data_IF_236973709125
#
_entry.id   IF_236973709125
#
_cell.length_a   1.000
_cell.length_b   1.000
_cell.length_c   1.000
_cell.angle_alpha   90.00
_cell.angle_beta   90.00
_cell.angle_gamma   90.00
#
_symmetry.space_group_name_H-M   'P 1'
#
loop_
_entity.id
_entity.type
_entity.pdbx_description
1 polymer ?
#
# COMPACT_ATOMS: atom_id res chain seq x y z
N UNK A 1 -55.20 -22.79 -27.04
CA UNK A 1 -55.84 -21.78 -26.30
C UNK A 1 -54.07 -20.76 -27.40
N UNK A 2 -54.60 -19.85 -28.45
CA UNK A 2 -53.76 -18.82 -28.96
C UNK A 2 -52.72 -18.15 -28.04
N UNK A 3 -50.96 -18.70 -28.42
CA UNK A 3 -50.34 -17.91 -27.87
C UNK A 3 -50.11 -16.27 -28.36
N UNK A 4 -50.26 -16.40 -29.40
CA UNK A 4 -50.43 -14.50 -29.74
C UNK A 4 -51.22 -14.08 -29.15
N UNK A 5 -52.46 -14.32 -28.45
CA UNK A 5 -53.63 -13.91 -27.80
C UNK A 5 -52.95 -13.70 -26.03
N UNK A 6 -52.74 -14.53 -25.94
CA UNK A 6 -52.40 -14.60 -24.26
C UNK A 6 -51.12 -13.37 -24.46
N UNK A 7 -50.18 -12.68 -25.46
CA UNK A 7 -49.24 -12.64 -25.62
C UNK A 7 -49.30 -11.27 -25.55
N UNK A 8 -50.12 -10.73 -26.18
CA UNK A 8 -50.94 -9.50 -26.90
C UNK A 8 -52.14 -8.45 -25.15
N UNK A 9 -52.63 -9.80 -24.61
CA UNK A 9 -52.71 -9.66 -23.41
C UNK A 9 -52.02 -9.17 -22.01
N UNK A 10 -51.14 -9.34 -22.25
CA UNK A 10 -50.03 -9.66 -20.94
C UNK A 10 -48.90 -9.03 -21.55
N UNK A 11 -47.99 -7.89 -22.51
CA UNK A 11 -47.47 -7.41 -22.46
C UNK A 11 -47.05 -6.42 -21.88
N UNK A 12 -47.71 -6.01 -20.94
CA UNK A 12 -47.33 -4.94 -20.18
C UNK A 12 -46.50 -5.60 -19.22
N UNK A 13 -47.04 -7.03 -18.28
CA UNK A 13 -46.49 -7.24 -17.62
C UNK A 13 -45.28 -7.97 -18.17
N UNK A 14 -45.20 -8.42 -19.29
CA UNK A 14 -43.71 -9.23 -19.63
C UNK A 14 -42.64 -7.53 -19.84
N UNK A 15 -42.96 -6.62 -20.14
CA UNK A 15 -42.72 -5.21 -20.22
C UNK A 15 -41.86 -4.57 -18.76
N UNK A 16 -42.68 -4.83 -17.90
CA UNK A 16 -42.43 -4.76 -16.61
C UNK A 16 -41.09 -5.75 -16.18
N UNK A 17 -41.41 -6.66 -16.33
CA UNK A 17 -40.36 -8.04 -15.66
C UNK A 17 -38.95 -7.69 -16.79
N UNK A 18 -39.14 -7.43 -17.94
CA UNK A 18 -37.81 -6.95 -18.69
C UNK A 18 -37.16 -6.29 -17.88
N UNK A 19 -37.75 -4.97 -17.50
CA UNK A 19 -37.59 -3.37 -17.34
C UNK A 19 -36.27 -3.89 -15.73
N UNK A 20 -37.64 -4.99 -14.80
CA UNK A 20 -37.17 -4.97 -13.57
C UNK A 20 -35.69 -6.19 -13.79
N UNK A 21 -35.49 -6.66 -14.95
CA UNK A 21 -34.43 -7.54 -14.84
C UNK A 21 -33.24 -6.71 -15.30
N UNK A 22 -33.77 -5.93 -16.66
CA UNK A 22 -32.72 -4.66 -16.88
C UNK A 22 -32.23 -4.41 -15.61
N UNK A 23 -32.79 -3.20 -14.59
CA UNK A 23 -32.11 -2.57 -13.59
C UNK A 23 -31.83 -4.01 -12.52
N UNK A 24 -32.03 -4.90 -12.72
CA UNK A 24 -31.11 -5.68 -11.42
C UNK A 24 -29.75 -6.11 -12.01
N UNK A 25 -29.75 -6.67 -13.09
CA UNK A 25 -28.36 -6.49 -14.12
C UNK A 25 -27.54 -5.15 -13.59
N UNK A 26 -28.04 -3.60 -13.73
CA UNK A 26 -27.56 -3.02 -13.35
C UNK A 26 -26.79 -2.65 -12.29
N UNK A 27 -27.80 -3.10 -11.16
CA UNK A 27 -27.73 -2.93 -9.25
C UNK A 27 -26.63 -3.60 -8.83
N UNK A 28 -26.53 -5.04 -9.44
CA UNK A 28 -25.14 -5.68 -10.06
C UNK A 28 -24.53 -5.28 -10.07
N UNK A 29 -24.32 -4.91 -11.39
CA UNK A 29 -23.31 -4.55 -12.71
C UNK A 29 -22.73 -3.31 -12.61
N UNK A 30 -21.90 -2.77 -11.48
CA UNK A 30 -21.59 -1.40 -11.85
C UNK A 30 -20.66 -1.31 -10.40
N UNK A 31 -19.82 0.23 -10.94
CA UNK A 31 -18.74 0.58 -9.95
C UNK A 31 -19.70 0.84 -8.65
N UNK A 32 -21.07 0.92 -8.70
CA UNK A 32 -21.52 0.85 -7.18
C UNK A 32 -22.50 -0.11 -6.73
N UNK A 33 -22.26 -0.93 -7.76
CA UNK A 33 -22.97 -2.05 -7.09
C UNK A 33 -23.32 -3.21 -6.25
N UNK A 34 -23.74 -4.00 -5.52
CA UNK A 34 -23.73 -4.34 -4.07
C UNK A 34 -22.96 -4.98 -4.21
N UNK A 35 -22.33 -5.92 -5.35
CA UNK A 35 -21.13 -6.81 -5.13
C UNK A 35 -19.67 -6.21 -4.99
N UNK A 36 -19.70 -4.17 -5.41
CA UNK A 36 -18.44 -4.40 -5.41
C UNK A 36 -18.37 -3.52 -4.39
N UNK A 37 -19.27 -2.93 -3.35
CA UNK A 37 -19.36 -2.69 -1.89
C UNK A 37 -18.97 -3.85 -0.73
N UNK A 38 -19.05 -5.29 -1.15
CA UNK A 38 -18.71 -5.86 -0.48
C UNK A 38 -17.06 -6.20 -0.49
N UNK A 39 -16.47 -5.93 -1.68
CA UNK A 39 -14.92 -5.62 -2.28
C UNK A 39 -14.29 -4.90 -1.63
N UNK A 40 -15.29 -3.10 -1.57
CA UNK A 40 -14.64 -2.33 -0.90
C UNK A 40 -14.30 -2.46 0.74
N UNK A 41 -14.75 -2.63 1.67
CA UNK A 41 -14.76 -2.82 3.15
C UNK A 41 -13.33 -3.83 2.95
N UNK A 42 -12.94 -4.53 2.19
CA UNK A 42 -11.73 -5.42 2.69
C UNK A 42 -10.48 -4.26 1.90
N UNK A 43 -10.38 -4.06 0.66
CA UNK A 43 -10.10 -3.27 0.04
C UNK A 43 -9.28 -2.13 0.64
N UNK A 44 -10.59 -1.31 1.66
CA UNK A 44 -9.90 -0.48 2.42
C UNK A 44 -8.98 -0.38 3.49
N UNK A 45 -9.55 -2.05 3.92
CA UNK A 45 -8.31 -2.33 5.28
C UNK A 45 -6.91 -2.59 4.55
N UNK A 46 -7.19 -3.45 3.64
CA UNK A 46 -5.48 -3.46 2.85
C UNK A 46 -4.78 -2.46 2.46
N UNK A 47 -5.71 -1.58 1.92
CA UNK A 47 -5.33 -0.02 1.48
C UNK A 47 -4.70 0.57 2.80
N UNK A 48 -5.46 0.56 3.68
CA UNK A 48 -5.14 1.41 5.16
C UNK A 48 -3.95 0.66 6.12
N UNK A 49 -3.85 -0.65 6.01
CA UNK A 49 -2.45 -1.45 6.10
C UNK A 49 -1.30 -1.24 5.77
N UNK A 50 -1.74 -1.07 4.12
CA UNK A 50 -0.67 -0.64 3.03
C UNK A 50 -0.07 0.85 3.45
N UNK A 51 -0.94 1.46 3.99
CA UNK A 51 -0.23 2.86 3.68
C UNK A 51 -0.02 3.07 5.04
N UNK A 52 -0.35 2.49 6.24
CA UNK A 52 0.35 2.48 7.76
C UNK A 52 2.01 2.21 7.53
N UNK A 53 1.81 0.63 6.67
CA UNK A 53 3.26 0.03 6.64
C UNK A 53 4.15 1.19 5.76
N UNK A 54 3.88 1.55 4.64
CA UNK A 54 4.90 2.11 3.71
C UNK A 54 4.68 4.04 4.77
N UNK A 55 4.25 4.48 5.49
CA UNK A 55 4.41 5.57 6.22
C UNK A 55 5.48 5.52 7.14
N UNK A 56 5.28 4.08 7.97
CA UNK A 56 6.48 3.83 9.03
C UNK A 56 7.62 3.70 8.21
N UNK A 57 7.57 2.49 7.01
CA UNK A 57 9.09 2.64 6.67
C UNK A 57 9.65 4.02 6.23
N UNK A 58 8.79 4.69 5.52
CA UNK A 58 8.99 6.42 5.53
C UNK A 58 9.97 7.54 6.35
N UNK A 59 9.20 7.19 7.44
CA UNK A 59 9.66 8.04 9.07
C UNK A 59 11.20 7.05 9.00
N UNK A 60 11.40 5.56 9.11
CA UNK A 60 12.19 5.15 9.31
C UNK A 60 13.56 5.79 8.35
N UNK A 61 13.12 5.41 7.13
CA UNK A 61 14.32 5.86 6.00
C UNK A 61 14.36 7.55 6.38
N UNK A 62 13.24 8.01 6.81
CA UNK A 62 13.88 9.64 6.80
C UNK A 62 14.78 10.16 7.83
N UNK A 63 14.39 9.55 9.22
CA UNK A 63 15.31 9.30 10.02
C UNK A 63 17.33 8.80 9.99
N UNK A 64 17.01 8.05 9.08
CA UNK A 64 18.49 7.22 8.54
C UNK A 64 19.01 8.53 7.71
N UNK A 65 17.87 8.74 7.08
CA UNK A 65 18.45 9.77 5.91
C UNK A 65 19.26 11.33 6.64
N UNK A 66 18.66 11.57 7.73
CA UNK A 66 18.91 12.58 8.18
C UNK A 66 19.79 12.82 9.36
N UNK A 67 20.37 11.32 9.96
CA UNK A 67 21.87 11.32 10.23
C UNK A 67 22.49 10.92 9.26
N UNK A 68 22.55 10.84 8.26
CA UNK A 68 23.80 11.15 6.73
C UNK A 68 23.77 12.44 6.20
N UNK A 69 22.94 13.09 6.50
CA UNK A 69 22.69 14.29 5.47
C UNK A 69 23.63 15.33 6.42
N UNK A 70 24.56 16.00 5.16
CA UNK A 70 25.63 16.82 5.47
C UNK A 70 25.52 17.96 6.79
N UNK A 71 24.50 18.42 7.03
CA UNK A 71 24.34 18.94 8.11
C UNK A 71 23.72 18.80 9.64
N UNK A 72 23.56 17.62 9.15
CA UNK A 72 23.45 16.35 10.73
C UNK A 72 24.30 15.36 10.77
N UNK A 73 25.09 15.19 10.07
CA UNK A 73 26.04 14.11 9.71
C UNK A 73 26.75 14.07 10.84
N UNK A 74 26.96 13.00 11.90
CA UNK A 74 27.73 12.69 13.21
C UNK A 74 29.17 12.73 12.51
N UNK A 75 29.64 13.32 12.91
CA UNK A 75 31.29 13.50 12.45
C UNK A 75 32.22 12.25 13.29
N UNK A 76 31.68 11.93 14.20
CA UNK A 76 32.28 11.04 15.15
C UNK A 76 32.27 9.45 14.98
N UNK A 77 30.54 9.34 14.45
CA UNK A 77 30.62 8.31 13.94
C UNK A 77 30.76 7.87 12.62
N UNK A 78 31.16 8.72 11.58
CA UNK A 78 31.48 8.76 11.01
C UNK A 78 33.28 8.04 11.01
N UNK A 79 33.97 8.70 11.80
CA UNK A 79 35.55 8.43 12.28
C UNK A 79 35.47 7.49 12.71
N UNK A 80 34.55 6.79 13.80
CA UNK A 80 34.77 5.35 13.93
C UNK A 80 34.39 4.23 13.15
N UNK A 81 33.48 4.52 11.78
CA UNK A 81 33.23 3.54 10.73
C UNK A 81 34.71 3.93 9.27
N UNK A 82 35.41 5.51 9.71
CA UNK A 82 36.67 5.31 8.39
C UNK A 82 37.70 4.18 9.48
N UNK A 83 37.73 4.44 10.51
CA UNK A 83 38.51 3.67 11.21
C UNK A 83 38.45 2.33 11.26
N UNK A 84 37.26 1.64 11.38
CA UNK A 84 36.41 0.07 11.35
C UNK A 84 36.75 -0.64 9.87
N UNK A 85 36.58 0.32 8.96
CA UNK A 85 35.77 0.02 7.17
C UNK A 85 37.19 0.24 6.56
N UNK A 86 38.38 1.51 6.79
CA UNK A 86 39.27 1.29 6.12
C UNK A 86 40.74 1.85 6.65
N UNK A 87 40.81 1.80 8.13
CA UNK A 87 41.14 1.80 8.69
C UNK A 87 42.43 3.17 8.29
N UNK A 88 41.92 4.24 8.30
CA UNK A 88 42.01 5.42 8.12
C UNK A 88 42.17 6.19 9.74
N UNK A 89 43.35 6.80 9.77
CA UNK A 89 43.91 7.75 11.46
C UNK A 89 44.25 8.80 10.83
N UNK A 90 43.97 9.87 11.53
CA UNK A 90 44.72 11.19 11.00
C UNK A 90 46.32 11.66 11.29
N UNK A 91 46.92 11.87 10.45
CA UNK A 91 48.61 12.02 10.66
C UNK A 91 49.52 11.90 11.85
N UNK A 92 48.85 13.18 13.17
CA UNK A 92 49.06 12.69 14.34
C UNK A 92 48.34 12.28 15.35
N UNK A 93 47.62 10.81 14.77
CA UNK A 93 47.43 9.81 15.61
C UNK A 93 48.20 9.04 15.59
N UNK A 94 48.37 8.62 17.31
CA UNK A 94 48.52 7.19 17.60
C UNK A 94 48.12 5.88 17.88
N UNK A 95 47.85 5.10 16.42
CA UNK A 95 47.16 3.36 16.85
C UNK A 95 47.56 2.44 17.67
N UNK A 96 46.89 2.25 18.36
CA UNK A 96 47.43 1.13 19.23
C UNK A 96 46.50 -0.08 19.03
N UNK A 97 46.67 -1.58 18.68
CA UNK A 97 46.27 -2.68 18.99
C UNK A 97 45.97 -3.28 19.90
N UNK A 98 45.14 -3.23 20.21
CA UNK A 98 44.53 -4.39 21.80
C UNK A 98 44.72 -5.53 20.78
N UNK A 99 45.44 -6.49 21.19
CA UNK A 99 45.63 -8.15 21.70
C UNK A 99 44.48 -8.67 22.20
N UNK A 100 42.97 -9.16 21.58
CA UNK A 100 41.65 -9.46 22.17
C UNK A 100 42.10 -11.02 22.17
N UNK A 101 43.41 -11.48 22.97
CA UNK A 101 43.23 -13.05 23.15
C UNK A 101 42.81 -13.44 24.71
N UNK A 102 41.95 -14.42 24.18
CA UNK A 102 41.09 -14.48 26.29
C UNK A 102 42.13 -14.74 27.14
#
# INVERSE_FOLDING_TARGET
MNIFRTLELNWPLIAVCVFYMYLAVHALSGSQGVVQWAQYEEDIIRLDAELVATQSRRIELEARRDRLSPGHLDLDDLDIKAREYVFLSRPEEMTIWLDLRP
#
